data_IF_349464433585
#
_entry.id   IF_349464433585
#
_cell.length_a   1.000
_cell.length_b   1.000
_cell.length_c   1.000
_cell.angle_alpha   90.00
_cell.angle_beta   90.00
_cell.angle_gamma   90.00
#
_symmetry.space_group_name_H-M   'P 1'
#
loop_
_entity.id
_entity.type
_entity.pdbx_description
1 polymer ?
#
# COMPACT_ATOMS: atom_id res chain seq x y z
N UNK A 1 48.32 11.90 15.98
CA UNK A 1 46.51 12.13 16.07
C UNK A 1 45.81 12.33 15.23
N UNK A 2 46.63 13.00 14.19
CA UNK A 2 46.42 13.28 12.92
C UNK A 2 45.87 11.76 11.74
N UNK A 3 46.25 10.53 12.47
CA UNK A 3 46.69 9.30 11.97
C UNK A 3 44.96 8.68 11.92
N UNK A 4 44.73 8.68 13.79
CA UNK A 4 43.95 8.28 14.26
C UNK A 4 42.25 8.68 13.89
N UNK A 5 42.28 10.08 13.14
CA UNK A 5 41.09 10.15 12.79
C UNK A 5 40.90 10.11 11.33
N UNK A 6 42.26 9.41 10.25
CA UNK A 6 41.84 8.91 9.38
C UNK A 6 41.49 7.29 9.43
N UNK A 7 41.41 7.02 10.13
CA UNK A 7 41.32 4.79 10.47
C UNK A 7 39.61 4.90 10.97
N UNK A 8 39.00 6.12 11.89
CA UNK A 8 37.83 6.45 12.10
C UNK A 8 36.43 6.85 11.20
N UNK A 9 37.24 7.61 10.03
CA UNK A 9 36.43 8.08 8.64
C UNK A 9 36.42 6.82 7.65
N UNK A 10 37.39 5.84 7.79
CA UNK A 10 37.33 4.76 6.63
C UNK A 10 36.15 3.70 7.39
N UNK A 11 36.01 3.50 8.71
CA UNK A 11 35.30 2.41 9.08
C UNK A 11 33.61 2.48 8.85
N UNK A 12 33.32 3.68 8.28
CA UNK A 12 31.32 4.40 8.70
C UNK A 12 30.72 4.66 7.36
N UNK A 13 31.03 3.65 6.57
CA UNK A 13 30.15 4.36 4.85
C UNK A 13 29.77 2.83 4.52
N UNK A 14 30.12 1.71 5.43
CA UNK A 14 29.26 0.02 4.88
C UNK A 14 27.71 0.66 5.21
N UNK A 15 27.31 1.10 4.27
CA UNK A 15 25.60 1.54 3.87
C UNK A 15 25.02 0.08 4.76
N UNK A 16 24.47 -0.19 5.83
CA UNK A 16 24.35 -1.83 6.42
C UNK A 16 22.91 -1.84 5.34
N UNK A 17 23.12 -3.00 4.74
CA UNK A 17 22.28 -3.63 3.86
C UNK A 17 20.84 -3.86 4.25
N UNK A 18 20.85 -4.13 5.56
CA UNK A 18 19.44 -4.57 6.55
C UNK A 18 18.60 -3.29 5.99
N UNK A 19 18.88 -2.69 6.50
CA UNK A 19 17.69 -0.89 6.27
C UNK A 19 17.28 -1.09 5.09
N UNK A 20 17.82 -1.07 4.04
CA UNK A 20 17.29 -0.87 2.56
C UNK A 20 16.37 -2.11 2.13
N UNK A 21 16.89 -3.30 2.58
CA UNK A 21 16.51 -4.50 2.54
C UNK A 21 15.12 -4.65 2.93
N UNK A 22 14.78 -4.18 4.25
CA UNK A 22 13.82 -3.96 5.23
C UNK A 22 12.65 -3.22 4.34
N UNK A 23 13.13 -2.14 3.98
CA UNK A 23 12.58 -1.00 2.97
C UNK A 23 11.77 -1.28 1.93
N UNK A 24 12.67 -2.05 1.01
CA UNK A 24 12.49 -3.07 0.18
C UNK A 24 11.16 -3.78 0.18
N UNK A 25 11.63 -4.85 1.36
CA UNK A 25 10.55 -6.08 1.64
C UNK A 25 9.18 -5.22 2.25
N UNK A 26 9.01 -4.14 2.96
CA UNK A 26 7.70 -3.05 3.31
C UNK A 26 7.10 -2.81 2.35
N UNK A 27 7.45 -2.54 0.97
CA UNK A 27 7.16 -2.02 0.01
C UNK A 27 6.64 -2.55 -1.24
N UNK A 28 7.48 -3.96 -1.25
CA UNK A 28 7.21 -5.24 -1.65
C UNK A 28 5.63 -6.09 -1.30
N UNK A 29 5.69 -6.08 0.48
CA UNK A 29 4.35 -6.33 1.42
C UNK A 29 3.17 -6.11 0.84
N UNK A 30 2.95 -4.22 0.87
CA UNK A 30 2.10 -4.07 0.43
C UNK A 30 1.39 -3.75 -1.29
N UNK A 31 2.97 -4.03 -1.92
CA UNK A 31 3.01 -4.34 -3.84
C UNK A 31 2.36 -5.66 -3.36
N UNK A 32 2.38 -6.55 -3.21
CA UNK A 32 2.34 -8.07 -2.75
C UNK A 32 0.68 -8.40 -2.26
N UNK A 33 0.45 -7.56 -1.50
CA UNK A 33 -0.86 -8.14 -1.19
C UNK A 33 -2.30 -6.83 -2.27
N UNK A 34 -1.58 -6.09 -2.81
CA UNK A 34 -2.52 -5.50 -4.16
C UNK A 34 -2.32 -6.20 -5.06
N UNK A 35 -1.25 -6.89 -5.52
CA UNK A 35 -1.67 -7.80 -6.62
C UNK A 35 -2.25 -9.31 -6.56
N UNK A 36 -1.93 -9.41 -5.20
CA UNK A 36 -2.80 -10.57 -4.76
C UNK A 36 -4.40 -10.30 -4.87
N UNK A 37 -4.86 -9.06 -4.19
CA UNK A 37 -6.25 -9.01 -4.24
C UNK A 37 -6.59 -8.80 -5.92
N UNK A 38 -5.57 -8.09 -6.26
CA UNK A 38 -6.11 -8.23 -7.61
C UNK A 38 -6.09 -9.10 -8.70
N UNK A 39 -4.89 -10.24 -8.78
CA UNK A 39 -5.63 -11.35 -9.25
C UNK A 39 -6.62 -12.34 -8.57
N UNK A 40 -7.13 -11.92 -6.95
CA UNK A 40 -8.45 -12.41 -6.88
C UNK A 40 -9.59 -11.97 -7.72
N UNK A 41 -9.68 -10.74 -7.57
CA UNK A 41 -10.59 -9.92 -9.04
C UNK A 41 -10.66 -10.58 -9.63
N UNK A 42 -9.39 -10.48 -10.29
CA UNK A 42 -9.80 -10.81 -11.88
C UNK A 42 -10.00 -12.33 -11.91
N UNK A 43 -9.95 -13.21 -11.27
CA UNK A 43 -10.17 -14.64 -11.25
C UNK A 43 -11.85 -14.36 -11.33
N UNK A 44 -12.34 -14.09 -10.14
CA UNK A 44 -13.56 -13.72 -10.08
C UNK A 44 -14.47 -12.98 -11.22
N UNK A 45 -13.98 -11.90 -11.49
CA UNK A 45 -14.39 -11.38 -12.97
C UNK A 45 -14.54 -12.22 -14.09
N UNK A 46 -13.11 -13.19 -14.25
CA UNK A 46 -13.27 -14.21 -15.43
C UNK A 46 -14.40 -15.07 -15.02
N UNK A 47 -14.54 -15.81 -13.94
CA UNK A 47 -15.24 -16.74 -13.17
C UNK A 47 -16.66 -15.94 -13.90
N UNK A 48 -17.65 -15.13 -13.41
CA UNK A 48 -18.49 -14.65 -13.63
C UNK A 48 -18.65 -14.37 -14.83
N UNK A 49 -17.93 -13.82 -15.88
CA UNK A 49 -17.32 -13.79 -17.31
C UNK A 49 -17.97 -14.92 -17.74
N UNK A 50 -17.10 -15.89 -17.56
CA UNK A 50 -17.24 -17.05 -18.21
C UNK A 50 -18.38 -17.71 -18.00
N UNK A 51 -19.48 -17.73 -16.70
CA UNK A 51 -20.60 -18.08 -16.27
C UNK A 51 -21.77 -17.67 -17.09
N UNK A 52 -21.47 -15.84 -17.68
CA UNK A 52 -22.44 -15.41 -18.27
C UNK A 52 -22.15 -15.71 -19.52
N UNK A 53 -21.34 -15.77 -20.40
CA UNK A 53 -21.13 -16.49 -21.63
C UNK A 53 -21.25 -17.66 -21.46
N UNK A 54 -21.01 -18.69 -20.52
CA UNK A 54 -21.93 -20.12 -21.07
C UNK A 54 -23.04 -20.72 -21.52
N UNK A 55 -23.85 -19.42 -20.02
CA UNK A 55 -25.19 -19.91 -20.01
C UNK A 55 -26.13 -18.72 -21.16
N UNK A 56 -26.11 -17.73 -21.47
CA UNK A 56 -26.11 -16.89 -22.87
C UNK A 56 -25.82 -17.81 -23.98
N UNK A 57 -24.75 -18.31 -24.46
CA UNK A 57 -24.46 -19.68 -25.14
C UNK A 57 -25.53 -20.40 -25.09
N UNK A 58 -25.74 -20.97 -24.38
CA UNK A 58 -26.85 -22.11 -24.21
C UNK A 58 -28.64 -21.51 -24.45
N UNK A 59 -28.78 -20.13 -24.18
CA UNK A 59 -29.94 -19.28 -24.75
C UNK A 59 -29.81 -19.23 -26.13
N UNK A 60 -28.60 -18.55 -26.78
CA UNK A 60 -28.98 -18.50 -27.83
C UNK A 60 -28.86 -19.68 -28.62
N UNK A 61 -27.96 -20.71 -28.15
CA UNK A 61 -28.34 -22.18 -29.29
C UNK A 61 -30.43 -22.86 -29.07
N UNK A 62 -30.50 -22.44 -27.99
CA UNK A 62 -32.32 -22.18 -27.89
C UNK A 62 -32.92 -21.56 -28.60
N UNK A 63 -32.70 -20.69 -28.81
CA UNK A 63 -33.24 -19.39 -29.46
C UNK A 63 -33.65 -19.77 -31.54
N UNK A 64 -31.99 -20.28 -31.62
CA UNK A 64 -32.14 -20.89 -33.12
C UNK A 64 -32.56 -21.92 -33.31
N UNK A 65 -33.11 -22.50 -32.09
CA UNK A 65 -33.76 -23.93 -32.77
C UNK A 65 -35.79 -23.29 -32.60
N UNK A 66 -36.13 -22.27 -32.37
CA UNK A 66 -37.24 -22.08 -32.17
C UNK A 66 -37.92 -20.83 -32.93
N UNK A 67 -38.49 -20.94 -34.11
CA UNK A 67 -38.44 -20.25 -35.08
C UNK A 67 -40.15 -19.68 -35.21
N UNK A 68 -39.67 -18.92 -33.77
CA UNK A 68 -40.72 -17.86 -33.65
C UNK A 68 -39.84 -16.18 -32.84
N UNK A 69 -40.09 -14.97 -33.74
CA UNK A 69 -39.38 -14.13 -33.70
C UNK A 69 -39.89 -12.97 -32.70
N UNK A 70 -41.21 -13.23 -32.07
CA UNK A 70 -41.52 -12.69 -31.05
C UNK A 70 -41.00 -12.73 -29.46
N UNK A 71 -40.68 -14.02 -29.18
CA UNK A 71 -40.45 -14.62 -27.89
C UNK A 71 -38.35 -14.30 -28.43
N UNK A 72 -37.46 -13.92 -28.91
CA UNK A 72 -36.35 -13.25 -28.88
C UNK A 72 -35.86 -12.92 -27.96
N UNK A 73 -36.62 -12.04 -27.97
CA UNK A 73 -36.34 -10.69 -27.21
C UNK A 73 -36.35 -10.78 -25.90
N UNK A 74 -37.76 -11.62 -25.26
CA UNK A 74 -38.33 -11.54 -24.03
C UNK A 74 -37.27 -12.90 -22.93
N UNK A 75 -37.25 -13.50 -24.18
CA UNK A 75 -35.63 -14.91 -23.14
C UNK A 75 -34.17 -14.73 -23.11
N UNK A 76 -33.78 -13.09 -24.03
CA UNK A 76 -32.64 -12.98 -23.73
C UNK A 76 -32.18 -12.00 -22.40
N UNK A 77 -33.67 -11.37 -21.97
CA UNK A 77 -32.98 -10.14 -21.16
C UNK A 77 -33.16 -10.43 -19.81
N UNK A 78 -34.33 -10.96 -18.88
CA UNK A 78 -34.78 -10.63 -18.05
C UNK A 78 -34.27 -11.40 -16.52
N UNK A 79 -33.50 -12.54 -16.71
CA UNK A 79 -33.63 -12.97 -15.24
C UNK A 79 -31.67 -13.71 -15.46
N UNK A 80 -31.63 -13.79 -16.18
CA UNK A 80 -30.17 -14.25 -15.72
C UNK A 80 -28.68 -13.32 -16.58
N UNK A 81 -29.01 -12.54 -16.75
CA UNK A 81 -28.11 -11.33 -17.58
C UNK A 81 -28.32 -10.73 -16.34
N UNK A 82 -29.84 -10.19 -15.49
CA UNK A 82 -29.64 -9.81 -14.38
C UNK A 82 -29.15 -9.99 -13.27
N UNK A 83 -29.02 -11.69 -13.29
CA UNK A 83 -28.26 -11.87 -11.46
C UNK A 83 -27.08 -11.65 -12.09
N UNK A 84 -26.42 -12.69 -13.15
CA UNK A 84 -24.81 -12.15 -13.24
C UNK A 84 -24.48 -10.62 -13.04
N UNK A 85 -25.29 -9.43 -13.88
CA UNK A 85 -24.26 -8.05 -13.88
C UNK A 85 -24.53 -8.29 -12.35
N UNK A 86 -25.63 -7.74 -11.48
CA UNK A 86 -26.00 -8.08 -10.12
C UNK A 86 -24.59 -8.95 -9.50
N UNK A 87 -24.39 -10.00 -9.62
CA UNK A 87 -22.76 -10.87 -9.58
C UNK A 87 -21.87 -9.83 -9.45
N UNK A 88 -21.42 -9.25 -10.76
CA UNK A 88 -20.27 -8.48 -11.14
C UNK A 88 -20.42 -7.21 -10.45
N UNK A 89 -21.52 -6.30 -10.47
CA UNK A 89 -21.69 -5.21 -9.65
C UNK A 89 -21.34 -5.20 -8.37
N UNK A 90 -21.76 -6.46 -7.38
CA UNK A 90 -20.92 -6.43 -6.38
C UNK A 90 -19.89 -6.75 -6.24
N UNK A 91 -19.30 -7.61 -7.21
CA UNK A 91 -17.96 -8.09 -6.70
C UNK A 91 -17.03 -7.22 -6.83
N UNK A 92 -17.06 -5.75 -8.41
CA UNK A 92 -16.19 -4.74 -8.50
C UNK A 92 -16.76 -3.78 -6.86
N UNK A 93 -17.84 -3.63 -6.70
CA UNK A 93 -18.08 -2.91 -5.24
C UNK A 93 -17.47 -3.35 -4.67
N UNK A 94 -17.10 -4.17 -3.89
CA UNK A 94 -16.35 -4.58 -2.87
C UNK A 94 -14.65 -5.10 -3.07
N UNK A 95 -15.00 -4.80 -4.23
CA UNK A 95 -12.91 -4.63 -4.90
C UNK A 95 -12.38 -3.32 -4.18
N UNK A 96 -13.23 -2.74 -4.59
CA UNK A 96 -13.11 -1.27 -4.97
C UNK A 96 -13.08 -0.26 -2.87
N UNK A 97 -14.06 -1.00 -2.53
CA UNK A 97 -14.40 -1.16 -0.92
C UNK A 97 -12.72 -1.45 -0.59
N UNK A 98 -12.49 -2.96 -0.51
CA UNK A 98 -11.42 -3.44 -0.30
C UNK A 98 -10.45 -2.31 -0.35
N UNK A 99 -10.01 -2.12 -1.72
CA UNK A 99 -8.88 -1.38 -1.83
C UNK A 99 -8.80 -0.15 -1.22
N UNK A 100 -9.68 0.58 -0.88
CA UNK A 100 -9.91 1.93 0.01
C UNK A 100 -9.24 1.62 1.12
N UNK A 101 -9.70 0.77 1.59
CA UNK A 101 -9.22 -0.07 3.30
C UNK A 101 -7.96 0.06 3.21
N UNK A 102 -7.57 -1.06 1.70
CA UNK A 102 -5.79 -1.34 1.82
C UNK A 102 -4.92 -0.37 1.90
N UNK A 103 -5.72 1.04 0.49
CA UNK A 103 -4.84 2.63 0.41
C UNK A 103 -4.75 3.42 1.70
N UNK A 104 -6.27 3.57 2.31
CA UNK A 104 -6.07 4.17 3.37
C UNK A 104 -5.54 3.62 5.04
N UNK A 105 -5.43 2.69 4.84
CA UNK A 105 -4.71 1.92 5.87
C UNK A 105 -2.54 1.61 5.56
N UNK A 106 -2.41 1.86 4.54
CA UNK A 106 -1.37 1.96 4.07
C UNK A 106 -1.05 3.41 4.38
N UNK A 107 -1.86 4.49 4.39
CA UNK A 107 -1.48 5.93 4.50
C UNK A 107 -1.50 6.66 5.53
N UNK A 108 -2.30 5.83 6.83
CA UNK A 108 -2.05 5.72 7.70
C UNK A 108 -1.16 4.95 8.54
N UNK A 109 -0.27 4.19 7.94
CA UNK A 109 0.50 3.57 8.83
C UNK A 109 2.08 4.44 8.35
N UNK A 110 2.31 5.09 7.07
CA UNK A 110 3.48 5.81 6.71
C UNK A 110 3.47 7.49 7.22
N UNK A 111 2.00 7.89 6.75
CA UNK A 111 1.85 9.29 7.04
C UNK A 111 2.25 9.30 8.37
N UNK A 112 2.06 9.38 9.53
CA UNK A 112 1.82 9.69 10.76
C UNK A 112 3.36 9.61 11.36
N UNK A 113 3.99 8.69 11.42
CA UNK A 113 5.82 8.94 11.23
C UNK A 113 6.40 10.07 10.88
N UNK A 114 5.99 10.20 9.74
CA UNK A 114 6.60 10.92 8.80
C UNK A 114 6.31 12.86 9.41
N UNK A 115 4.93 13.07 9.59
CA UNK A 115 4.64 14.20 10.34
C UNK A 115 5.56 14.39 11.37
N UNK A 116 5.99 13.53 12.33
CA UNK A 116 6.34 13.30 13.97
C UNK A 116 7.88 14.01 12.95
N UNK A 117 8.66 13.36 12.85
CA UNK A 117 9.75 13.23 11.87
C UNK A 117 9.92 15.03 11.17
N UNK A 118 8.93 15.51 10.40
CA UNK A 118 9.00 16.51 10.19
C UNK A 118 8.45 17.76 10.80
N UNK A 119 7.59 17.95 12.23
CA UNK A 119 7.89 18.44 13.10
C UNK A 119 8.82 18.57 14.09
N UNK A 120 9.89 17.43 14.32
CA UNK A 120 10.80 17.83 14.66
C UNK A 120 11.88 18.38 14.05
N UNK A 121 11.94 18.21 12.73
CA UNK A 121 13.17 18.79 12.22
C UNK A 121 12.61 20.23 12.15
N UNK A 122 11.32 20.62 11.72
CA UNK A 122 10.86 22.16 11.89
C UNK A 122 11.61 22.62 13.26
N UNK A 123 11.57 21.95 14.21
CA UNK A 123 11.86 22.02 16.00
C UNK A 123 13.38 23.04 15.70
N UNK A 124 14.07 21.66 15.57
CA UNK A 124 15.39 21.81 15.00
C UNK A 124 15.82 23.19 14.05
N UNK A 125 15.09 23.50 13.14
CA UNK A 125 15.68 24.26 12.60
C UNK A 125 15.49 25.56 12.78
N UNK A 126 14.30 25.72 14.12
CA UNK A 126 13.85 26.94 15.15
C UNK A 126 14.96 27.16 16.28
N UNK A 127 15.69 26.43 16.27
CA UNK A 127 17.15 26.17 17.03
C UNK A 127 16.85 25.58 18.84
N UNK A 128 15.23 25.01 18.57
CA UNK A 128 14.84 24.15 19.71
C UNK A 128 15.23 22.62 20.14
N UNK A 129 16.48 22.54 20.30
CA UNK A 129 18.05 21.60 20.22
C UNK A 129 17.17 20.67 21.62
N UNK A 130 16.49 20.88 22.20
CA UNK A 130 16.17 19.78 23.86
C UNK A 130 15.33 18.93 23.07
N UNK A 131 14.33 19.32 21.93
CA UNK A 131 13.38 18.37 21.65
C UNK A 131 14.15 16.55 21.38
N UNK A 132 13.24 16.00 21.70
CA UNK A 132 13.60 14.27 20.92
C UNK A 132 12.20 13.67 20.34
N UNK A 133 12.86 13.30 19.26
CA UNK A 133 12.03 12.77 18.48
C UNK A 133 11.40 11.05 19.08
N UNK A 134 10.80 10.47 19.23
CA UNK A 134 9.75 9.28 19.59
C UNK A 134 8.88 8.96 18.53
N UNK A 135 8.79 7.80 17.92
CA UNK A 135 8.47 7.22 17.10
C UNK A 135 7.46 6.18 17.91
N UNK A 136 6.66 6.00 17.47
CA UNK A 136 5.70 4.71 18.29
C UNK A 136 6.10 2.89 17.75
N UNK A 137 5.49 2.27 18.96
CA UNK A 137 6.74 1.24 18.69
C UNK A 137 6.28 -0.01 17.23
N UNK A 138 5.20 0.66 16.79
CA UNK A 138 4.42 0.09 15.42
C UNK A 138 4.96 0.47 14.18
N UNK A 139 6.20 1.99 14.42
CA UNK A 139 6.75 2.63 13.34
C UNK A 139 7.70 1.81 13.18
N UNK A 140 8.42 0.78 14.13
CA UNK A 140 9.83 -0.28 14.28
C UNK A 140 10.90 0.18 12.92
N UNK A 141 10.70 0.41 11.72
CA UNK A 141 11.33 0.52 10.34
C UNK A 141 11.52 1.78 10.40
N UNK A 142 11.50 3.09 11.10
CA UNK A 142 11.74 4.14 11.16
C UNK A 142 12.79 4.42 12.47
N UNK A 143 13.06 3.13 13.42
CA UNK A 143 14.04 3.12 14.65
C UNK A 143 15.10 3.66 14.30
N UNK A 144 16.25 3.74 13.39
CA UNK A 144 17.44 3.83 13.17
C UNK A 144 17.33 5.33 12.97
N UNK A 145 16.39 5.70 11.93
CA UNK A 145 16.21 7.35 11.35
C UNK A 145 15.85 7.92 13.20
N UNK A 146 15.34 7.73 13.31
CA UNK A 146 14.68 8.21 15.15
C UNK A 146 15.81 8.26 15.81
N UNK A 147 17.19 7.10 15.98
CA UNK A 147 18.17 7.32 16.55
C UNK A 147 19.15 8.06 16.10
N UNK A 148 19.06 8.23 14.80
CA UNK A 148 20.22 9.24 14.47
C UNK A 148 19.63 10.90 14.32
N UNK A 149 18.77 10.82 14.17
CA UNK A 149 17.83 12.32 14.36
C UNK A 149 17.93 12.17 16.30
N UNK A 150 18.12 11.76 16.97
CA UNK A 150 17.80 12.54 18.42
C UNK A 150 19.15 12.57 18.41
N UNK A 151 20.64 12.16 18.02
CA UNK A 151 21.91 11.95 18.34
C UNK A 151 22.26 13.48 17.57
N UNK A 152 21.88 13.54 16.23
CA UNK A 152 21.87 14.83 15.93
C UNK A 152 21.48 16.06 17.00
N UNK A 153 20.09 15.93 17.56
CA UNK A 153 20.05 16.85 18.16
C UNK A 153 20.61 17.39 19.33
N UNK A 154 21.17 15.91 20.14
CA UNK A 154 21.99 16.01 21.26
C UNK A 154 23.42 17.09 20.85
N UNK A 155 23.63 16.63 20.21
CA UNK A 155 25.31 17.60 19.44
C UNK A 155 24.91 18.73 18.96
N UNK A 156 23.72 19.20 18.08
CA UNK A 156 23.61 20.62 18.19
C UNK A 156 22.97 21.17 19.74
N UNK A 157 22.34 20.85 20.58
CA UNK A 157 22.12 21.31 21.72
C UNK A 157 23.79 21.58 22.60
N UNK A 158 24.98 20.39 22.53
CA UNK A 158 25.94 20.48 23.12
C UNK A 158 26.88 21.98 22.62
N UNK A 159 26.37 22.25 21.32
CA UNK A 159 27.16 23.01 20.47
C UNK A 159 26.55 24.55 21.19
N UNK A 160 25.29 24.57 20.82
CA UNK A 160 24.33 25.69 21.35
C UNK A 160 24.41 26.55 22.71
N UNK A 161 24.32 25.10 23.21
CA UNK A 161 24.18 25.56 24.78
C UNK A 161 25.34 25.68 25.83
N UNK A 162 26.74 25.73 24.79
CA UNK A 162 27.63 26.57 25.49
C UNK A 162 27.19 28.05 25.52
N UNK A 163 27.73 28.57 26.52
CA UNK A 163 27.30 30.48 26.47
C UNK A 163 28.91 31.19 26.29
#
# INVERSE_FOLDING_TARGET
>A
MAEQSRKEKEAGNGRKLGPLIREFFLATQFGAQLIACTLVFLGLVGYFGYAMFSEQYVQIQTIFKVVDDGLQHELIMNDIVRRNMTGLVVAITAYIVVMIVLIVRAHHKYTGPLVAVTRFVVSMTNGYYAARLNLRKKDEHLRDLEKALNVMAEELERRHSRP
#
